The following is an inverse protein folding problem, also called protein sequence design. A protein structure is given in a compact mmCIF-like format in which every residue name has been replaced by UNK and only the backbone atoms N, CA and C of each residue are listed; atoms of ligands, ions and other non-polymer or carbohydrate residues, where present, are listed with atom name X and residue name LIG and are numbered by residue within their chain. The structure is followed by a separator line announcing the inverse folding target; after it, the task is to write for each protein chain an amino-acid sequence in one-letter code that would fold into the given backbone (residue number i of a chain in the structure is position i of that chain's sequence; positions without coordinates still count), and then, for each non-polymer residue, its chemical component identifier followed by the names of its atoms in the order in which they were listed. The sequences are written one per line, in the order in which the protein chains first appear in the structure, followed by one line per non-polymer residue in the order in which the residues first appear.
data_IF_584423699422
#
_entry.id   IF_584423699422
#
_cell.length_a   1.000
_cell.length_b   1.000
_cell.length_c   1.000
_cell.angle_alpha   90.00
_cell.angle_beta   90.00
_cell.angle_gamma   90.00
#
_symmetry.space_group_name_H-M   'P 1'
#
loop_
_entity.id
_entity.type
_entity.pdbx_description
1 polymer ?
#
# COMPACT_ATOMS: atom_id res chain seq x y z
N UNK A 1 28.47 46.19 -80.01
CA UNK A 1 28.87 46.03 -79.00
C UNK A 1 28.25 45.80 -77.77
N UNK A 2 27.91 44.42 -77.31
CA UNK A 2 26.49 44.69 -76.14
C UNK A 2 27.00 43.65 -75.25
N UNK A 3 27.13 43.74 -74.18
CA UNK A 3 27.53 42.89 -72.99
C UNK A 3 26.26 42.33 -72.31
N UNK A 4 26.21 41.14 -72.14
CA UNK A 4 25.28 40.05 -71.52
C UNK A 4 25.55 40.16 -70.04
N UNK A 5 24.89 40.97 -69.47
CA UNK A 5 25.02 40.07 -67.89
C UNK A 5 24.18 38.79 -67.51
N UNK A 6 24.84 37.71 -67.07
CA UNK A 6 24.00 36.83 -66.53
C UNK A 6 23.77 36.63 -64.30
N UNK A 7 22.86 36.81 -63.94
CA UNK A 7 22.46 36.81 -63.46
C UNK A 7 22.66 35.44 -62.36
N UNK A 8 23.12 34.88 -61.87
CA UNK A 8 23.49 33.49 -61.43
C UNK A 8 22.63 33.88 -59.93
N UNK A 9 21.18 33.15 -59.92
CA UNK A 9 20.12 33.04 -58.93
C UNK A 9 21.18 31.69 -58.05
N UNK A 10 21.68 31.63 -57.08
CA UNK A 10 22.09 30.90 -55.82
C UNK A 10 20.70 30.27 -54.76
N UNK A 11 20.12 29.42 -54.96
CA UNK A 11 19.47 28.95 -54.13
C UNK A 11 20.29 28.25 -52.82
N UNK A 12 19.36 29.00 -51.42
CA UNK A 12 20.14 28.12 -50.80
C UNK A 12 19.28 27.51 -49.66
N UNK A 13 19.03 26.26 -49.84
CA UNK A 13 18.53 25.15 -49.45
C UNK A 13 18.94 25.42 -47.58
N UNK A 14 17.87 25.89 -47.45
CA UNK A 14 17.58 25.46 -45.30
C UNK A 14 17.85 23.84 -44.74
N UNK A 15 18.66 23.14 -45.12
CA UNK A 15 18.13 22.00 -44.03
C UNK A 15 18.00 22.33 -42.63
N UNK A 16 16.40 22.08 -42.42
CA UNK A 16 15.46 22.31 -40.92
C UNK A 16 16.24 20.80 -40.40
N UNK A 17 17.13 20.91 -39.53
CA UNK A 17 17.79 20.20 -38.59
C UNK A 17 16.01 19.70 -37.34
N UNK A 18 15.55 18.83 -37.62
CA UNK A 18 14.85 18.12 -36.38
C UNK A 18 15.76 17.20 -35.51
N UNK A 19 16.12 18.19 -34.42
CA UNK A 19 16.17 17.69 -33.16
C UNK A 19 15.19 16.64 -32.64
N UNK A 20 15.37 15.92 -32.64
CA UNK A 20 14.69 14.47 -32.47
C UNK A 20 14.72 14.78 -30.57
N UNK A 21 13.44 15.11 -29.65
CA UNK A 21 13.81 14.70 -28.31
C UNK A 21 14.13 13.45 -28.14
N UNK A 22 15.25 12.48 -28.16
CA UNK A 22 15.31 11.82 -27.54
C UNK A 22 14.86 11.43 -26.06
N UNK A 23 13.44 10.75 -25.67
CA UNK A 23 13.03 10.75 -24.60
C UNK A 23 14.18 9.56 -24.04
N UNK A 24 14.84 9.90 -22.73
CA UNK A 24 15.62 9.53 -21.92
C UNK A 24 14.93 8.35 -21.38
N UNK A 25 14.80 7.02 -21.84
CA UNK A 25 14.42 5.64 -21.37
C UNK A 25 15.32 5.40 -19.83
N UNK A 26 14.67 5.57 -18.84
CA UNK A 26 15.98 5.91 -17.64
C UNK A 26 16.22 4.25 -17.34
N UNK A 27 17.23 3.95 -17.30
CA UNK A 27 17.76 2.40 -17.76
C UNK A 27 16.77 1.72 -16.83
N UNK A 28 16.88 0.22 -16.96
CA UNK A 28 16.31 -0.32 -16.16
C UNK A 28 17.14 -0.53 -14.64
N UNK A 29 16.48 -0.58 -13.56
CA UNK A 29 17.61 -0.53 -12.30
C UNK A 29 18.32 -1.75 -12.60
N UNK A 30 19.33 -1.91 -12.29
CA UNK A 30 20.42 -2.85 -11.59
C UNK A 30 19.59 -4.11 -10.70
N UNK A 31 20.22 -5.24 -11.39
CA UNK A 31 19.33 -6.14 -10.08
C UNK A 31 20.26 -6.16 -8.98
N UNK A 32 21.41 -5.21 -8.84
CA UNK A 32 22.44 -5.01 -7.96
C UNK A 32 21.83 -4.21 -6.39
N UNK A 33 20.84 -3.10 -7.43
CA UNK A 33 20.12 -2.62 -5.91
C UNK A 33 19.42 -2.79 -5.29
N UNK A 34 18.87 -4.27 -5.48
CA UNK A 34 17.99 -5.06 -4.66
C UNK A 34 18.83 -5.45 -3.58
N UNK A 35 18.32 -4.12 -2.10
CA UNK A 35 18.70 -4.54 -1.03
C UNK A 35 18.87 -5.94 -0.42
N UNK A 36 18.51 -7.14 -0.81
CA UNK A 36 18.47 -8.47 -1.02
C UNK A 36 19.22 -9.35 -1.38
N UNK A 37 19.40 -8.79 -2.73
CA UNK A 37 19.52 -9.66 -4.35
C UNK A 37 18.99 -10.70 -4.46
N UNK A 38 17.74 -10.88 -4.28
CA UNK A 38 16.49 -11.79 -4.49
C UNK A 38 16.06 -12.46 -5.64
N UNK A 39 16.59 -13.89 -6.29
CA UNK A 39 15.85 -14.28 -7.48
C UNK A 39 14.53 -14.13 -7.25
N UNK A 40 14.05 -14.32 -6.82
CA UNK A 40 12.40 -13.52 -6.77
C UNK A 40 12.00 -12.77 -7.39
N UNK A 41 12.52 -11.92 -6.94
CA UNK A 41 12.33 -9.86 -6.85
C UNK A 41 11.22 -9.96 -8.81
N UNK A 42 12.75 -10.34 -9.57
CA UNK A 42 12.50 -10.97 -11.41
C UNK A 42 10.71 -11.01 -11.73
N UNK A 43 10.64 -12.21 -10.86
CA UNK A 43 9.59 -12.88 -11.42
C UNK A 43 8.00 -12.10 -10.20
N UNK A 44 8.17 -11.42 -9.59
CA UNK A 44 7.21 -10.82 -8.64
C UNK A 44 7.42 -9.59 -9.25
N UNK A 45 8.07 -8.61 -9.64
CA UNK A 45 7.90 -7.61 -10.35
C UNK A 45 7.09 -7.76 -11.83
N UNK A 46 7.58 -8.88 -12.36
CA UNK A 46 6.81 -8.76 -13.99
C UNK A 46 5.22 -9.07 -13.40
N UNK A 47 5.17 -10.69 -12.35
CA UNK A 47 3.43 -11.12 -12.22
C UNK A 47 2.63 -9.71 -11.40
N UNK A 48 3.50 -9.08 -10.18
CA UNK A 48 2.55 -7.90 -9.55
C UNK A 48 2.59 -6.79 -10.30
N UNK A 49 3.64 -5.90 -10.83
CA UNK A 49 3.72 -4.55 -10.95
C UNK A 49 4.09 -4.73 -12.28
N UNK A 50 3.08 -5.85 -12.73
CA UNK A 50 3.46 -5.78 -14.37
C UNK A 50 4.22 -5.85 -15.17
N UNK A 51 5.55 -5.75 -15.12
CA UNK A 51 6.98 -5.61 -15.62
C UNK A 51 7.05 -3.87 -15.60
N UNK A 52 6.13 -3.14 -14.90
CA UNK A 52 6.33 -1.62 -15.28
C UNK A 52 7.49 -1.14 -15.01
N UNK A 53 8.19 0.11 -15.53
CA UNK A 53 9.22 0.99 -14.36
C UNK A 53 9.30 1.16 -12.69
N UNK A 54 10.65 0.08 -12.31
CA UNK A 54 10.54 0.65 -10.90
C UNK A 54 11.35 0.87 -10.62
N UNK A 55 11.66 1.69 -9.28
CA UNK A 55 13.27 2.08 -8.72
C UNK A 55 12.94 1.61 -6.98
N UNK A 56 14.50 0.61 -6.43
CA UNK A 56 14.80 0.70 -5.13
C UNK A 56 14.59 2.06 -4.57
N UNK A 57 14.08 2.26 -3.46
CA UNK A 57 13.75 4.07 -2.99
C UNK A 57 13.47 4.23 -1.57
N UNK A 58 14.11 4.44 -0.78
CA UNK A 58 14.76 4.29 0.80
C UNK A 58 13.20 5.75 1.29
N UNK A 59 12.57 6.21 0.30
CA UNK A 59 11.78 7.09 0.29
C UNK A 59 10.01 6.06 0.79
N UNK A 60 10.40 4.88 0.53
CA UNK A 60 9.46 3.94 0.82
C UNK A 60 9.55 2.91 1.87
N UNK A 61 8.74 3.52 3.27
CA UNK A 61 9.54 3.13 4.30
C UNK A 61 8.75 1.90 4.69
N UNK A 62 9.55 0.84 4.95
CA UNK A 62 9.08 -0.56 4.85
C UNK A 62 9.71 -0.96 6.83
N UNK A 63 8.30 -0.87 7.94
CA UNK A 63 8.74 -1.30 9.16
C UNK A 63 8.01 -2.49 9.87
N UNK A 64 8.67 -3.36 10.04
CA UNK A 64 8.44 -4.84 10.56
C UNK A 64 9.32 -5.08 11.67
N UNK A 65 9.07 -6.26 12.42
CA UNK A 65 10.03 -6.85 13.43
C UNK A 65 10.56 -7.57 12.92
N UNK A 66 11.82 -7.35 13.25
CA UNK A 66 12.95 -8.73 13.34
C UNK A 66 12.56 -9.44 13.12
N UNK A 67 11.96 -10.39 13.93
CA UNK A 67 11.77 -11.43 14.38
C UNK A 67 10.14 -11.94 14.51
N UNK A 68 9.10 -12.43 13.87
CA UNK A 68 7.71 -12.69 14.03
C UNK A 68 7.55 -13.34 14.91
N UNK A 69 7.21 -13.41 16.58
CA UNK A 69 6.83 -13.80 17.57
C UNK A 69 5.65 -14.93 17.28
N UNK A 70 4.27 -14.02 16.54
CA UNK A 70 3.02 -14.92 15.85
C UNK A 70 3.20 -14.36 14.84
N UNK A 71 3.62 -15.77 14.06
CA UNK A 71 3.34 -15.52 12.56
C UNK A 71 2.20 -15.48 12.03
N UNK A 72 1.20 -15.92 12.61
CA UNK A 72 -0.15 -15.61 12.02
C UNK A 72 -0.57 -13.78 12.31
N UNK A 73 0.22 -12.93 12.75
CA UNK A 73 0.05 -11.62 13.43
C UNK A 73 1.06 -10.41 13.30
N UNK A 74 1.93 -10.73 12.47
CA UNK A 74 2.99 -9.95 12.09
C UNK A 74 2.65 -8.35 11.83
N UNK A 75 3.10 -7.17 12.50
CA UNK A 75 3.12 -6.20 12.77
C UNK A 75 3.58 -5.53 11.06
N UNK A 76 2.79 -4.48 10.58
CA UNK A 76 3.85 -3.56 9.17
C UNK A 76 3.17 -2.49 9.09
N UNK A 77 4.27 -1.79 9.04
CA UNK A 77 3.73 -0.42 8.79
C UNK A 77 4.36 0.37 7.24
N UNK A 78 3.53 0.82 6.35
CA UNK A 78 4.66 1.26 5.50
C UNK A 78 4.08 2.69 5.17
N UNK A 79 5.28 3.65 5.19
CA UNK A 79 5.22 5.29 4.75
C UNK A 79 6.12 5.20 3.42
N UNK A 80 4.88 5.93 2.78
CA UNK A 80 5.63 6.26 1.30
C UNK A 80 5.47 8.15 1.06
N UNK A 81 4.92 8.73 2.12
CA UNK A 81 4.75 10.64 2.41
C UNK A 81 5.73 10.94 1.45
N UNK A 82 6.83 10.46 1.66
CA UNK A 82 8.27 11.24 1.02
C UNK A 82 7.95 11.08 -0.31
N UNK A 83 7.19 10.22 -0.80
CA UNK A 83 7.01 10.32 -2.24
C UNK A 83 5.99 11.34 -2.76
N UNK A 84 5.89 12.24 -4.24
CA UNK A 84 5.06 12.93 -4.37
C UNK A 84 3.63 11.87 -5.19
N UNK A 85 2.46 12.47 -4.96
CA UNK A 85 1.13 12.07 -5.77
C UNK A 85 0.93 10.50 -6.20
N UNK A 86 1.65 9.60 -4.81
CA UNK A 86 1.14 8.26 -4.97
C UNK A 86 0.00 7.83 -5.21
N UNK A 87 -0.54 7.24 -6.11
CA UNK A 87 -1.54 6.49 -6.42
C UNK A 87 -2.12 5.25 -6.04
N UNK A 88 -0.75 4.71 -5.74
CA UNK A 88 -1.30 3.19 -5.18
C UNK A 88 -0.01 2.33 -4.45
N UNK A 89 -0.24 1.62 -3.63
CA UNK A 89 0.62 0.77 -2.90
C UNK A 89 0.61 -0.95 -3.02
N UNK A 90 1.26 -1.43 -3.71
CA UNK A 90 1.03 -3.17 -3.33
C UNK A 90 2.42 -3.81 -2.16
N UNK A 91 1.37 -4.33 -1.14
CA UNK A 91 2.50 -5.34 -0.47
C UNK A 91 2.86 -6.71 -0.48
N UNK A 92 3.87 -7.15 -1.33
CA UNK A 92 4.41 -8.50 -1.33
C UNK A 92 5.27 -9.37 -0.10
N UNK A 93 4.77 -10.27 0.16
CA UNK A 93 6.02 -11.30 0.82
C UNK A 93 6.62 -12.33 -0.16
N UNK A 94 7.41 -12.15 -0.12
CA UNK A 94 8.21 -12.58 -1.23
C UNK A 94 8.28 -14.83 -1.26
N UNK A 95 8.15 -15.11 0.06
CA UNK A 95 8.59 -16.43 0.25
C UNK A 95 6.81 -17.07 0.64
N UNK A 96 5.99 -16.25 1.16
CA UNK A 96 4.54 -17.08 0.92
C UNK A 96 4.10 -17.51 0.12
N UNK A 97 2.96 -18.62 0.51
CA UNK A 97 2.62 -19.01 -0.71
C UNK A 97 1.55 -18.31 -1.20
N UNK A 98 1.07 -17.30 -0.57
CA UNK A 98 0.32 -16.26 -1.41
C UNK A 98 0.94 -15.19 -0.87
N UNK A 99 1.71 -14.84 -2.08
CA UNK A 99 2.77 -13.76 -1.66
C UNK A 99 1.73 -11.84 -1.73
N UNK A 100 1.10 -11.86 -2.59
CA UNK A 100 0.14 -10.15 -2.45
C UNK A 100 -0.50 -10.42 -0.88
N UNK A 101 -0.40 -9.21 -0.84
CA UNK A 101 -1.10 -9.23 0.98
C UNK A 101 -2.02 -8.58 0.99
N UNK A 102 -1.59 -6.80 0.10
CA UNK A 102 -2.80 -5.61 -0.12
C UNK A 102 -2.85 -4.87 -1.60
N UNK A 103 -3.42 -4.60 -1.98
CA UNK A 103 -3.26 -3.48 -2.55
C UNK A 103 -3.75 -2.24 -2.05
N UNK A 104 -3.29 -1.01 -1.35
CA UNK A 104 -3.51 0.16 -0.86
C UNK A 104 -3.99 1.15 -2.19
N UNK A 105 -4.50 2.06 -2.23
CA UNK A 105 -5.31 3.61 -3.22
C UNK A 105 -5.69 4.34 -2.07
N UNK A 106 -4.59 5.87 -2.18
CA UNK A 106 -4.73 6.39 -0.83
C UNK A 106 -5.55 7.20 -1.33
N UNK A 107 -6.42 7.62 -2.22
CA UNK A 107 -7.21 8.58 -2.66
C UNK A 107 -6.70 10.05 -2.31
N UNK A 108 -7.78 10.46 -0.84
CA UNK A 108 -7.81 11.43 -0.20
C UNK A 108 -6.91 11.55 1.04
N UNK A 109 -6.40 9.80 1.19
CA UNK A 109 -5.61 9.68 2.79
C UNK A 109 -4.42 10.10 2.05
N UNK A 110 -3.47 10.06 2.97
CA UNK A 110 -1.69 9.86 3.16
C UNK A 110 -1.43 8.24 2.63
N UNK A 111 -0.38 8.31 2.05
CA UNK A 111 0.12 6.99 1.58
C UNK A 111 1.07 6.25 2.32
N UNK A 112 -0.02 5.76 3.34
CA UNK A 112 0.82 5.28 5.05
C UNK A 112 -0.38 4.21 5.16
N UNK A 113 -0.63 2.74 5.89
CA UNK A 113 -1.15 2.21 5.94
C UNK A 113 -0.09 1.25 7.60
N UNK A 114 -0.79 1.12 8.19
CA UNK A 114 -0.14 -0.24 9.21
C UNK A 114 -1.66 -1.46 8.84
N UNK A 115 -0.86 -2.66 9.37
CA UNK A 115 -1.88 -3.48 9.53
C UNK A 115 -0.90 -4.94 10.30
N UNK A 116 -1.60 -5.88 9.85
CA UNK A 116 -0.80 -7.42 10.63
C UNK A 116 -1.03 -8.62 9.33
N UNK A 117 0.01 -9.27 9.24
CA UNK A 117 -0.42 -9.99 7.85
C UNK A 117 0.29 -11.64 8.85
N UNK A 118 -0.16 -12.19 7.72
CA UNK A 118 0.60 -13.73 8.08
C UNK A 118 2.09 -13.96 7.54
N UNK A 119 2.65 -14.32 7.62
CA UNK A 119 4.42 -15.06 7.36
C UNK A 119 4.62 -16.35 7.52
N UNK A 120 4.68 -17.01 6.33
CA UNK A 120 5.01 -18.57 6.90
C UNK A 120 6.15 -19.20 6.67
N UNK A 121 7.25 -18.35 6.15
CA UNK A 121 8.76 -18.85 6.80
C UNK A 121 9.41 -17.18 6.74
N UNK A 122 10.56 -17.01 7.09
CA UNK A 122 11.79 -15.79 6.78
C UNK A 122 11.43 -15.55 5.63
N UNK A 123 11.34 -14.07 5.14
CA UNK A 123 10.61 -13.62 4.03
C UNK A 123 11.27 -11.87 4.12
N UNK A 124 12.13 -11.91 2.58
CA UNK A 124 11.74 -9.87 2.35
C UNK A 124 10.09 -9.34 2.47
N UNK A 125 9.89 -8.72 2.87
CA UNK A 125 8.46 -8.02 3.12
C UNK A 125 8.89 -6.49 1.90
N UNK A 126 8.17 -6.35 0.71
CA UNK A 126 8.41 -5.48 0.09
C UNK A 126 6.93 -4.39 -0.42
N UNK A 127 7.27 -3.58 -0.14
CA UNK A 127 6.36 -2.52 -0.22
C UNK A 127 6.63 -1.54 -1.69
N UNK A 128 5.53 -1.55 -2.34
CA UNK A 128 5.88 -0.88 -3.95
C UNK A 128 4.86 0.46 -4.17
N UNK A 129 5.16 1.31 -4.14
CA UNK A 129 4.19 3.05 -4.70
C UNK A 129 4.33 3.50 -5.51
N UNK A 130 3.31 3.33 -6.43
CA UNK A 130 3.49 3.92 -7.79
C UNK A 130 2.84 5.11 -7.97
N UNK A 131 3.90 6.16 -8.72
CA UNK A 131 3.42 7.52 -8.74
C UNK A 131 2.82 7.98 -9.72
N UNK A 132 2.27 9.15 -9.88
CA UNK A 132 1.20 9.57 -11.23
C UNK A 132 2.27 8.89 -12.44
N UNK A 133 3.57 9.23 -12.67
CA UNK A 133 4.87 9.45 -13.71
C UNK A 133 4.30 7.58 -14.29
N UNK A 134 3.88 6.71 -13.07
CA UNK A 134 3.74 5.57 -13.79
C UNK A 134 4.83 4.43 -13.33
N UNK A 135 5.80 4.99 -12.26
CA UNK A 135 7.10 4.51 -11.99
C UNK A 135 6.71 3.96 -10.47
N UNK A 136 7.25 2.72 -10.19
CA UNK A 136 7.28 2.09 -9.16
C UNK A 136 8.13 2.02 -8.00
N UNK A 137 8.15 2.90 -6.78
CA UNK A 137 8.87 2.99 -5.82
C UNK A 137 9.43 1.91 -4.88
N UNK A 138 10.17 1.11 -4.68
CA UNK A 138 9.84 -0.17 -3.96
C UNK A 138 10.71 -0.14 -3.01
N UNK A 139 10.19 0.29 -1.56
CA UNK A 139 10.59 -0.43 -0.44
C UNK A 139 10.54 -1.85 -0.03
N UNK A 140 11.81 -2.01 1.14
CA UNK A 140 11.63 -3.24 1.96
C UNK A 140 12.40 -3.40 3.08
N UNK A 141 11.47 -4.79 4.02
CA UNK A 141 12.12 -5.29 5.24
C UNK A 141 12.40 -6.45 5.03
N UNK A 142 13.18 -7.30 6.10
CA UNK A 142 13.71 -8.33 5.87
C UNK A 142 13.08 -9.25 7.51
N UNK A 143 11.73 -10.09 7.54
CA UNK A 143 11.31 -10.42 8.47
C UNK A 143 11.49 -12.09 9.00
N UNK A 144 12.57 -12.31 9.82
CA UNK A 144 12.72 -14.02 10.26
C UNK A 144 11.17 -14.14 11.02
N UNK A 145 10.38 -15.50 10.63
CA UNK A 145 10.14 -16.38 10.76
C UNK A 145 10.20 -17.84 11.55
N UNK A 146 9.70 -18.50 12.38
CA UNK A 146 9.68 -19.75 12.40
C UNK A 146 8.60 -21.04 11.03
N UNK A 147 7.77 -20.31 11.18
CA UNK A 147 6.59 -20.56 10.10
C UNK A 147 5.45 -20.99 10.90
N UNK A 148 4.56 -21.28 10.15
CA UNK A 148 2.94 -21.59 10.24
C UNK A 148 2.78 -20.78 10.12
N UNK A 149 2.85 -19.57 9.83
CA UNK A 149 1.61 -18.26 9.59
C UNK A 149 0.28 -18.38 8.48
N UNK A 150 0.49 -19.02 7.40
CA UNK A 150 -0.36 -19.12 6.31
C UNK A 150 -1.31 -20.64 6.75
N UNK A 151 -1.21 -21.74 7.00
CA UNK A 151 -1.30 -23.25 7.46
C UNK A 151 -1.64 -23.78 8.00
N UNK A 152 -1.73 -22.42 9.45
CA UNK A 152 -3.00 -22.91 10.43
C UNK A 152 -4.25 -22.05 10.75
N UNK A 153 -5.21 -23.06 10.83
CA UNK A 153 -6.18 -22.13 11.30
C UNK A 153 -6.51 -20.90 12.22
N UNK A 154 -6.95 -19.95 12.05
CA UNK A 154 -7.31 -18.84 12.80
C UNK A 154 -7.60 -19.18 14.38
N UNK A 155 -7.52 -18.18 15.64
CA UNK A 155 -8.34 -18.20 16.41
C UNK A 155 -9.88 -18.22 16.53
N UNK A 156 -10.42 -17.81 15.89
CA UNK A 156 -11.96 -17.85 15.66
C UNK A 156 -12.37 -18.95 15.03
N UNK A 157 -11.62 -19.51 13.92
CA UNK A 157 -11.84 -20.91 13.50
C UNK A 157 -12.11 -21.62 14.24
N UNK A 158 -11.09 -21.59 15.01
CA UNK A 158 -10.88 -22.56 16.51
C UNK A 158 -12.16 -22.77 17.36
N UNK A 159 -12.41 -21.77 17.59
CA UNK A 159 -13.67 -21.49 19.16
C UNK A 159 -15.03 -21.58 17.88
N UNK A 160 -14.94 -21.37 16.97
CA UNK A 160 -16.23 -20.84 15.97
C UNK A 160 -17.20 -19.37 16.56
N UNK A 161 -15.96 -18.84 17.18
CA UNK A 161 -16.50 -17.62 17.55
C UNK A 161 -16.63 -15.99 16.09
N UNK A 162 -16.16 -16.70 14.61
CA UNK A 162 -16.40 -15.69 13.73
C UNK A 162 -17.66 -15.96 13.23
N UNK A 163 -18.40 -17.26 13.22
CA UNK A 163 -19.95 -17.21 12.60
C UNK A 163 -21.03 -15.82 13.51
N UNK A 164 -20.48 -15.84 14.89
CA UNK A 164 -21.34 -14.69 15.33
C UNK A 164 -20.81 -13.03 15.45
N UNK A 165 -19.52 -13.08 14.58
CA UNK A 165 -18.98 -11.55 14.58
C UNK A 165 -19.02 -11.29 13.63
N UNK A 166 -18.78 -12.34 12.27
CA UNK A 166 -18.51 -12.00 10.96
C UNK A 166 -18.91 -10.82 10.89
N UNK A 167 -18.14 -10.18 9.76
CA UNK A 167 -19.03 -8.25 9.29
C UNK A 167 -18.87 -7.35 9.82
N UNK A 168 -18.94 -7.22 11.85
CA UNK A 168 -18.97 -6.52 12.52
C UNK A 168 -17.35 -5.32 12.26
N UNK A 169 -17.64 -4.31 12.36
CA UNK A 169 -17.30 -3.08 12.05
C UNK A 169 -17.18 -2.13 13.36
N UNK A 170 -15.70 -1.92 13.48
CA UNK A 170 -15.58 -0.97 14.74
C UNK A 170 -14.02 -0.15 14.00
N UNK A 171 -14.48 1.26 14.40
CA UNK A 171 -13.32 1.89 14.51
C UNK A 171 -13.14 3.75 15.05
N UNK A 172 -12.43 4.09 15.12
CA UNK A 172 -12.51 5.29 15.75
C UNK A 172 -11.07 5.96 15.01
N UNK A 173 -11.31 7.67 14.81
CA UNK A 173 -10.63 8.72 14.52
C UNK A 173 -9.81 9.45 15.70
N UNK A 174 -8.37 8.95 15.86
CA UNK A 174 -7.68 10.08 17.00
C UNK A 174 -6.52 10.76 16.39
N UNK A 175 -5.96 11.49 17.68
CA UNK A 175 -5.37 12.39 17.26
C UNK A 175 -3.97 11.89 18.23
N UNK A 176 -3.18 11.22 17.35
CA UNK A 176 -1.89 10.56 18.02
C UNK A 176 -1.03 11.60 18.74
N UNK A 177 -0.70 12.31 18.36
CA UNK A 177 0.02 13.58 19.35
C UNK A 177 -0.83 14.14 20.37
N UNK A 178 -1.94 13.91 20.55
CA UNK A 178 -2.73 14.41 21.97
C UNK A 178 -2.42 14.06 23.42
N UNK A 179 -1.64 13.03 23.15
CA UNK A 179 -0.97 12.00 24.43
C UNK A 179 0.18 13.59 24.88
N UNK A 180 0.65 13.40 23.84
CA UNK A 180 2.37 14.47 23.92
C UNK A 180 1.70 15.69 24.12
N UNK A 181 0.68 16.25 23.35
CA UNK A 181 0.49 17.44 23.80
C UNK A 181 0.01 17.96 25.08
N UNK A 182 -0.76 16.81 26.03
CA UNK A 182 -1.00 17.00 27.11
C UNK A 182 -0.09 16.86 28.31
N UNK A 183 1.28 16.77 27.85
CA UNK A 183 2.30 16.18 28.51
C UNK A 183 3.21 17.51 28.31
N UNK A 184 3.30 18.10 27.19
CA UNK A 184 4.49 18.90 26.88
C UNK A 184 4.27 20.44 27.27
N UNK A 185 5.04 21.13 28.01
CA UNK A 185 4.95 22.72 28.70
C UNK A 185 5.48 23.41 27.52
N UNK A 186 4.95 23.39 26.15
CA UNK A 186 5.05 24.32 24.89
C UNK A 186 4.72 23.37 23.68
N UNK A 187 3.19 23.78 23.64
CA UNK A 187 2.48 23.16 22.74
C UNK A 187 2.86 24.07 21.18
N UNK A 188 3.62 24.73 21.02
CA UNK A 188 3.61 25.00 19.74
C UNK A 188 5.66 23.89 19.44
N UNK A 189 6.01 23.76 19.96
CA UNK A 189 6.97 22.95 19.38
C UNK A 189 6.64 21.49 19.40
N UNK A 190 5.44 21.21 19.30
CA UNK A 190 5.09 19.88 18.92
C UNK A 190 4.98 19.52 17.30
N UNK A 191 5.64 18.48 16.92
CA UNK A 191 5.16 17.71 15.57
C UNK A 191 3.68 18.05 14.87
N UNK A 192 3.65 18.57 14.08
CA UNK A 192 1.78 18.17 13.06
C UNK A 192 1.66 16.79 12.69
N UNK A 193 1.50 16.24 13.50
CA UNK A 193 1.27 15.01 13.67
C UNK A 193 -0.54 14.91 12.91
N UNK A 194 -0.65 13.78 11.80
CA UNK A 194 -1.62 13.91 11.46
C UNK A 194 -2.58 13.02 12.37
N UNK A 195 -3.76 13.42 11.72
CA UNK A 195 -4.79 12.44 12.26
C UNK A 195 -4.99 10.94 12.15
N UNK A 196 -5.68 10.02 12.56
CA UNK A 196 -5.26 8.68 12.98
C UNK A 196 -6.93 8.02 12.59
N UNK A 197 -7.24 7.31 11.46
CA UNK A 197 -8.40 6.25 11.38
C UNK A 197 -7.53 5.29 12.20
N UNK A 198 -8.30 4.42 12.63
CA UNK A 198 -7.74 3.05 13.35
C UNK A 198 -9.26 2.07 12.83
N UNK A 199 -9.55 0.92 11.55
CA UNK A 199 -10.70 0.17 11.95
C UNK A 199 -9.91 -1.41 12.23
N UNK A 200 -11.04 -1.76 12.42
CA UNK A 200 -11.05 -3.44 12.69
C UNK A 200 -12.23 -3.80 11.83
N UNK A 201 -12.27 -5.10 11.55
CA UNK A 201 -13.17 -5.57 11.13
C UNK A 201 -13.24 -6.82 10.91
N UNK A 202 -14.43 -7.80 11.06
CA UNK A 202 -14.31 -8.93 12.34
C UNK A 202 -14.42 -10.18 11.27
N UNK A 203 -13.57 -11.01 10.72
CA UNK A 203 -13.33 -11.75 9.69
C UNK A 203 -12.28 -12.76 9.93
N UNK A 204 -12.13 -14.16 9.53
CA UNK A 204 -11.47 -15.34 9.81
C UNK A 204 -10.58 -14.88 9.24
N UNK A 205 -10.58 -14.51 7.99
CA UNK A 205 -9.18 -14.43 6.93
C UNK A 205 -8.60 -15.66 6.67
N UNK A 206 -9.17 -16.61 6.13
CA UNK A 206 -9.01 -17.81 5.58
C UNK A 206 -8.01 -17.72 4.86
N UNK A 207 -6.86 -18.79 4.49
CA UNK A 207 -5.75 -18.37 3.78
C UNK A 207 -6.39 -19.53 2.22
N UNK A 208 -7.31 -20.69 2.51
CA UNK A 208 -7.66 -21.80 1.98
C UNK A 208 -6.58 -22.92 1.93
N UNK A 209 -5.04 -22.89 2.90
CA UNK A 209 -3.88 -23.72 3.19
C UNK A 209 -4.34 -24.25 3.81
N UNK A 210 -5.18 -24.24 5.05
CA UNK A 210 -5.67 -25.49 6.13
C UNK A 210 -6.60 -26.21 5.66
N UNK A 211 -6.30 -27.62 6.02
CA UNK A 211 -7.09 -29.00 5.42
C UNK A 211 -8.46 -28.43 6.04
N UNK A 212 -9.54 -28.63 5.07
CA UNK A 212 -10.93 -28.95 5.07
C UNK A 212 -11.27 -27.23 5.58
N UNK A 213 -10.62 -26.01 5.18
CA UNK A 213 -11.04 -24.94 5.56
C UNK A 213 -10.52 -24.13 3.97
N UNK A 214 -11.65 -23.37 3.66
CA UNK A 214 -11.45 -22.86 1.94
C UNK A 214 -11.31 -21.71 2.48
N UNK A 215 -10.44 -21.08 1.19
CA UNK A 215 -10.37 -19.22 1.71
C UNK A 215 -11.85 -18.68 1.69
N UNK A 216 -11.58 -18.02 2.65
CA UNK A 216 -12.58 -17.04 3.26
C UNK A 216 -12.23 -15.56 3.96
N UNK A 217 -11.99 -14.57 2.79
CA UNK A 217 -11.36 -13.45 3.10
C UNK A 217 -11.87 -12.20 2.51
N UNK A 218 -11.66 -11.34 3.37
CA UNK A 218 -12.29 -9.75 2.48
C UNK A 218 -11.24 -9.14 1.86
N UNK A 219 -11.78 -9.30 0.53
CA UNK A 219 -11.54 -8.77 -0.89
C UNK A 219 -11.51 -7.86 -1.20
N UNK A 220 -12.46 -6.61 -0.26
CA UNK A 220 -12.88 -5.61 -0.46
C UNK A 220 -13.15 -4.44 0.33
N UNK A 221 -12.45 -3.49 0.53
CA UNK A 221 -12.88 -2.64 1.86
C UNK A 221 -12.87 -0.63 0.96
N UNK A 222 -13.76 -0.30 0.93
CA UNK A 222 -13.66 1.33 0.81
C UNK A 222 -14.01 2.01 2.40
N UNK A 223 -13.85 3.18 2.60
CA UNK A 223 -13.99 4.31 3.17
C UNK A 223 -14.14 5.78 2.53
N UNK A 224 -15.36 6.22 2.85
CA UNK A 224 -15.80 7.53 2.45
C UNK A 224 -16.46 8.42 3.43
N UNK A 225 -16.20 9.74 3.47
CA UNK A 225 -17.04 10.58 3.71
C UNK A 225 -18.63 10.33 4.22
N UNK A 226 -18.99 10.94 4.35
CA UNK A 226 -20.77 10.90 4.96
C UNK A 226 -21.41 11.69 3.86
N UNK A 227 -20.70 12.16 2.88
CA UNK A 227 -21.42 12.33 1.47
C UNK A 227 -20.96 11.64 0.57
N UNK A 228 -20.21 10.86 0.77
CA UNK A 228 -19.99 9.97 -0.60
C UNK A 228 -18.74 9.87 -0.82
N UNK A 229 -17.71 11.15 -0.50
CA UNK A 229 -16.21 11.07 -1.06
C UNK A 229 -15.45 10.29 -0.95
N UNK A 230 -14.50 9.51 -1.85
CA UNK A 230 -13.79 8.67 -1.68
C UNK A 230 -13.05 8.70 -0.92
N UNK A 231 -12.34 8.41 0.08
CA UNK A 231 -10.88 8.52 1.10
C UNK A 231 -9.95 7.62 1.00
N UNK A 232 -10.41 6.07 0.86
CA UNK A 232 -9.46 5.60 0.49
C UNK A 232 -10.04 3.86 0.11
N UNK A 233 -9.42 3.44 -0.89
CA UNK A 233 -10.17 2.11 -1.06
C UNK A 233 -8.52 0.64 -0.98
N UNK A 234 -9.16 -0.37 -0.66
CA UNK A 234 -8.11 -1.50 -0.53
C UNK A 234 -8.76 -2.50 -1.46
N UNK A 235 -7.80 -4.10 -1.57
CA UNK A 235 -7.56 -4.79 -2.27
C UNK A 235 -7.40 -5.61 -0.92
N UNK A 236 -7.80 -6.23 -0.30
CA UNK A 236 -6.85 -7.54 0.91
C UNK A 236 -6.81 -9.19 0.13
N UNK A 237 -6.02 -9.50 0.56
CA UNK A 237 -5.91 -11.14 -0.11
C UNK A 237 -5.37 -11.84 1.36
N UNK A 238 -5.49 -12.92 1.24
CA UNK A 238 -5.75 -14.20 2.45
C UNK A 238 -4.73 -14.47 3.53
N UNK A 239 -2.93 -13.46 3.02
CA UNK A 239 -2.00 -13.44 4.13
C UNK A 239 -2.62 -12.14 5.38
N UNK A 240 -3.47 -11.83 4.76
CA UNK A 240 -3.63 -10.22 5.82
C UNK A 240 -4.50 -10.92 7.26
N UNK A 241 -4.07 -10.95 8.56
CA UNK A 241 -4.12 -11.48 9.30
C UNK A 241 -5.78 -11.61 10.35
N UNK A 242 -6.98 -12.31 10.87
CA UNK A 242 -7.65 -12.59 11.52
C UNK A 242 -7.80 -11.21 11.85
N UNK A 243 -9.68 -10.67 11.74
CA UNK A 243 -9.48 -9.34 12.50
C UNK A 243 -9.12 -8.48 12.01
N UNK A 244 -8.79 -8.39 11.07
CA UNK A 244 -8.01 -7.11 10.15
C UNK A 244 -8.13 -5.83 11.12
N UNK A 245 -7.02 -5.06 11.83
CA UNK A 245 -6.80 -3.31 12.24
C UNK A 245 -6.25 -3.24 11.44
N UNK A 246 -6.74 -1.73 10.49
CA UNK A 246 -6.29 -1.03 9.49
C UNK A 246 -5.90 0.24 10.08
N UNK A 247 -4.40 0.78 10.07
CA UNK A 247 -4.36 2.54 10.08
C UNK A 247 -3.91 3.28 8.83
N UNK A 248 -4.70 4.07 8.93
CA UNK A 248 -4.44 5.19 7.98
C UNK A 248 -4.14 6.56 8.51
N UNK A 249 -3.39 7.35 7.96
CA UNK A 249 -3.54 8.91 8.49
C UNK A 249 -4.02 9.85 7.29
N UNK A 250 -4.62 10.76 7.96
CA UNK A 250 -5.51 12.10 6.80
C UNK A 250 -4.01 12.55 6.53
N UNK A 251 -4.39 14.03 5.57
CA UNK A 251 -3.48 15.14 5.22
C UNK A 251 -4.52 15.64 6.33
N UNK A 252 -5.58 16.11 6.42
CA UNK A 252 -6.02 17.09 6.92
C UNK A 252 -7.64 16.25 7.96
N UNK A 253 -8.18 17.01 8.72
CA UNK A 253 -9.53 16.84 9.29
C UNK A 253 -10.72 16.48 8.29
N UNK A 254 -11.12 15.23 8.07
CA UNK A 254 -12.46 15.48 7.69
C UNK A 254 -13.65 15.20 8.51
N UNK A 255 -14.68 16.04 7.86
CA UNK A 255 -16.07 16.37 9.03
C UNK A 255 -16.80 15.51 8.95
N UNK A 256 -17.60 15.29 9.98
CA UNK A 256 -18.24 14.00 9.83
C UNK A 256 -17.91 12.87 10.34
N UNK A 257 -19.08 11.57 10.01
CA UNK A 257 -18.65 10.20 10.39
C UNK A 257 -18.34 10.23 8.87
N UNK A 258 -17.40 8.92 9.07
CA UNK A 258 -16.65 7.90 8.13
C UNK A 258 -17.59 6.64 7.68
N UNK A 259 -17.82 6.21 6.39
CA UNK A 259 -18.49 5.04 5.88
C UNK A 259 -17.89 4.32 5.29
N UNK A 260 -17.83 2.87 6.15
CA UNK A 260 -16.92 1.51 5.51
C UNK A 260 -17.64 1.21 4.78
N UNK A 261 -17.65 0.14 3.48
CA UNK A 261 -18.46 -0.22 2.98
C UNK A 261 -17.06 -1.45 1.98
N UNK A 262 -17.17 -2.68 2.24
CA UNK A 262 -16.59 -3.74 1.64
C UNK A 262 -17.58 -5.25 0.82
N UNK A 263 -16.82 -6.05 0.55
CA UNK A 263 -17.09 -7.54 0.37
C UNK A 263 -16.71 -8.58 0.77
N UNK A 264 -16.60 -9.74 0.98
CA UNK A 264 -15.62 -10.96 0.82
C UNK A 264 -15.81 -11.86 -0.33
N UNK A 265 -15.02 -13.00 -0.36
CA UNK A 265 -15.14 -13.61 -1.25
C UNK A 265 -15.80 -14.25 -1.59
N UNK A 266 -16.87 -14.48 -0.58
CA UNK A 266 -18.13 -15.22 -0.33
C UNK A 266 -19.49 -14.18 -1.24
N UNK A 267 -19.32 -12.92 -0.91
CA UNK A 267 -20.30 -11.95 -1.76
C UNK A 267 -20.62 -11.66 -0.63
N UNK A 268 -20.71 -12.28 0.96
CA UNK A 268 -20.95 -10.92 2.28
C UNK A 268 -20.52 -9.64 2.25
N UNK A 269 -21.41 -8.67 2.02
CA UNK A 269 -21.66 -7.26 2.07
C UNK A 269 -21.31 -6.99 3.67
N UNK A 270 -19.96 -5.86 3.60
CA UNK A 270 -19.25 -5.30 4.75
C UNK A 270 -19.84 -4.08 5.09
N UNK A 271 -20.39 -3.27 6.51
CA UNK A 271 -20.80 -2.28 6.45
C UNK A 271 -20.77 -1.49 7.45
N UNK A 272 -20.03 -0.34 8.10
CA UNK A 272 -20.22 -0.09 9.48
C UNK A 272 -19.58 2.05 9.28
N UNK A 273 -20.35 2.42 10.22
CA UNK A 273 -20.32 3.86 10.33
C UNK A 273 -19.28 4.22 11.55
N UNK A 274 -17.91 4.75 11.41
CA UNK A 274 -17.19 5.22 12.15
C UNK A 274 -17.13 6.74 12.52
N UNK A 275 -17.39 7.25 13.81
CA UNK A 275 -17.69 8.36 14.37
C UNK A 275 -15.88 9.29 14.56
N UNK A 276 -16.45 10.10 13.64
CA UNK A 276 -15.20 11.35 13.21
C UNK A 276 -15.38 11.65 15.06
N UNK A 277 -14.73 11.54 16.33
CA UNK A 277 -14.31 11.82 17.31
C UNK A 277 -13.74 13.41 17.68
N UNK A 278 -12.89 13.84 16.47
CA UNK A 278 -12.50 14.82 16.42
C UNK A 278 -13.35 15.93 15.95
N UNK A 279 -13.84 16.95 16.86
CA UNK A 279 -14.42 18.38 16.63
C UNK A 279 -13.51 18.82 15.54
N UNK A 280 -14.22 19.92 14.72
CA UNK A 280 -13.13 20.48 14.34
C UNK A 280 -12.90 21.63 14.91
#
# INVERSE_FOLDING_TARGET
MQQRQFISFCLWALAGCHVGAAWAQTPPPSPDADPYQSSAWAGLHKQYLNGEPFVFDERVQVTGPAFAEDPMNVPLSIDAKALPEVTQMVVLVERNPIRKVLVYYPQAMLPRVSFHFKLEQASAVRAAAKTRDGVWHVGSTWVEASGGGCTVAGGSRKDGSWARTLGQVSGRVFDPAKRTRAQSLDPAQLPDTPLRLRLRVMHPMDTGLVSGIPAFYINRLQVSSSQGEPLLRLELFEPVSENPVLSFDFPQAVPGALVLTGSDNNGNRLTGQIENGVRP
#
